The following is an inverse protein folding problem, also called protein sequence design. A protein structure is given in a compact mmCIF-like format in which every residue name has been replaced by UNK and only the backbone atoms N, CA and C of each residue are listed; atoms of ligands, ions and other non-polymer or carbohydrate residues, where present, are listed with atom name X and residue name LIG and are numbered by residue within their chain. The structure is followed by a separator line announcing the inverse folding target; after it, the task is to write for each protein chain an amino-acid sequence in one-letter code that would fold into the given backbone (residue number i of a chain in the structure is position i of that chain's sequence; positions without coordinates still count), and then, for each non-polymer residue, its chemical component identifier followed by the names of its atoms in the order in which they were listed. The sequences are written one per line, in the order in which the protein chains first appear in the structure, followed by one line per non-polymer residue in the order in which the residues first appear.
data_IF_040930339781
#
_entry.id   IF_040930339781
#
_cell.length_a   1.000
_cell.length_b   1.000
_cell.length_c   1.000
_cell.angle_alpha   90.00
_cell.angle_beta   90.00
_cell.angle_gamma   90.00
#
_symmetry.space_group_name_H-M   'P 1'
#
loop_
_entity.id
_entity.type
_entity.pdbx_description
1 polymer ?
#
# COMPACT_ATOMS: atom_id res chain seq x y z
N UNK A 1 7.76 10.44 8.71
CA UNK A 1 7.34 9.41 9.41
C UNK A 1 8.41 9.03 9.87
N UNK A 2 9.37 8.11 9.25
CA UNK A 2 10.61 7.64 9.80
C UNK A 2 11.51 8.50 10.77
N UNK A 3 11.47 9.69 11.25
CA UNK A 3 12.66 10.85 12.17
C UNK A 3 11.91 11.11 13.28
N UNK A 4 10.54 11.40 12.90
CA UNK A 4 10.25 11.96 14.02
C UNK A 4 8.94 11.10 14.38
N UNK A 5 7.51 10.83 13.71
CA UNK A 5 6.77 10.16 14.60
C UNK A 5 7.07 8.76 14.94
N UNK A 6 7.74 8.13 14.54
CA UNK A 6 7.88 6.66 15.02
C UNK A 6 8.91 6.98 15.83
N UNK A 7 9.79 7.51 16.04
CA UNK A 7 10.86 7.37 16.97
C UNK A 7 9.90 7.98 18.47
N UNK A 8 9.42 9.40 18.15
CA UNK A 8 8.82 9.59 18.92
C UNK A 8 7.70 8.65 19.95
N UNK A 9 6.90 7.79 19.08
CA UNK A 9 5.97 6.46 19.62
C UNK A 9 6.63 6.00 20.27
N UNK A 10 7.89 5.12 19.77
CA UNK A 10 9.00 3.99 20.14
C UNK A 10 9.23 4.13 21.74
N UNK A 11 9.97 5.89 21.83
CA UNK A 11 10.21 6.18 23.02
C UNK A 11 9.44 6.50 24.06
N UNK A 12 8.06 6.61 23.53
CA UNK A 12 6.57 7.31 24.84
C UNK A 12 6.11 6.28 24.97
N UNK A 13 5.72 4.88 24.40
CA UNK A 13 4.52 3.82 24.09
C UNK A 13 5.49 2.79 23.94
N UNK A 14 4.94 1.71 24.33
CA UNK A 14 5.01 0.23 24.40
C UNK A 14 4.47 -0.34 23.59
N UNK A 15 5.40 -0.13 21.75
CA UNK A 15 4.93 0.07 20.41
C UNK A 15 6.14 -1.58 20.24
N UNK A 16 5.37 -1.54 19.18
CA UNK A 16 6.23 -3.61 18.62
C UNK A 16 6.57 -3.24 16.85
N UNK A 17 7.07 -4.61 16.43
CA UNK A 17 7.06 -4.16 14.62
C UNK A 17 6.27 -4.50 14.10
N UNK A 18 5.02 -4.30 14.69
CA UNK A 18 3.66 -4.86 14.03
C UNK A 18 2.68 -3.71 13.85
N UNK A 19 3.47 -2.85 12.77
CA UNK A 19 3.12 -1.35 12.56
C UNK A 19 2.22 -1.58 10.81
N UNK A 20 0.59 -1.12 11.58
CA UNK A 20 -0.14 -0.95 10.14
C UNK A 20 -0.28 0.44 9.80
N UNK A 21 -0.36 0.68 8.57
CA UNK A 21 -0.75 2.23 7.49
C UNK A 21 -1.78 1.48 7.23
N UNK A 22 -2.64 2.84 7.33
CA UNK A 22 -4.13 2.54 6.57
C UNK A 22 -4.58 4.26 5.86
N UNK A 23 -4.82 4.08 4.91
CA UNK A 23 -5.29 5.08 3.97
C UNK A 23 -6.40 5.43 3.09
N UNK A 24 -7.14 6.01 3.06
CA UNK A 24 -7.94 6.26 2.11
C UNK A 24 -8.03 7.26 1.23
N UNK A 25 -8.28 6.82 -0.11
CA UNK A 25 -8.24 8.30 -1.25
C UNK A 25 -6.86 8.18 -1.97
N UNK A 26 -6.27 9.79 -1.44
CA UNK A 26 -4.73 9.94 -1.65
C UNK A 26 -4.20 9.76 -0.65
N UNK A 27 -4.65 9.17 0.81
CA UNK A 27 -3.65 8.19 1.30
C UNK A 27 -3.70 6.89 1.24
N UNK A 28 -4.36 6.70 0.45
CA UNK A 28 -4.44 4.78 -0.08
C UNK A 28 -3.45 4.87 -0.75
N UNK A 29 -3.09 6.01 -1.86
CA UNK A 29 -2.02 5.73 -2.88
C UNK A 29 -1.30 5.91 -2.14
N UNK A 30 -0.74 6.88 -0.71
CA UNK A 30 0.28 6.69 0.05
C UNK A 30 0.80 5.76 0.56
N UNK A 31 -0.44 4.72 0.86
CA UNK A 31 0.05 3.77 2.00
C UNK A 31 0.66 2.59 0.39
N UNK A 32 -0.05 2.48 -0.31
CA UNK A 32 0.68 1.83 -1.99
C UNK A 32 2.21 2.20 -1.73
N UNK A 33 2.34 3.64 -2.32
CA UNK A 33 3.73 4.09 -2.47
C UNK A 33 4.70 3.37 -1.45
N UNK A 34 4.54 3.78 0.08
CA UNK A 34 5.04 3.34 0.62
C UNK A 34 5.26 1.66 1.22
N UNK A 35 4.82 1.03 0.60
CA UNK A 35 4.57 -0.31 0.55
C UNK A 35 5.68 -0.60 -0.35
N UNK A 36 5.97 0.21 -1.42
CA UNK A 36 6.63 -0.42 -2.64
C UNK A 36 8.22 0.23 -2.39
N UNK A 37 7.87 1.12 -1.68
CA UNK A 37 9.53 2.58 -1.46
C UNK A 37 10.10 1.69 -0.10
N UNK A 38 9.29 1.48 0.91
CA UNK A 38 9.46 1.74 2.48
C UNK A 38 9.40 0.09 2.99
N UNK A 39 9.28 -1.10 2.15
CA UNK A 39 8.45 -2.10 2.82
C UNK A 39 8.74 -2.26 4.26
N UNK A 40 9.97 -2.39 4.90
CA UNK A 40 10.46 -2.30 6.44
C UNK A 40 9.40 -1.48 7.19
N UNK A 41 8.77 -0.60 6.92
CA UNK A 41 7.94 0.44 8.13
C UNK A 41 7.09 -0.39 8.86
N UNK A 42 6.28 -0.72 7.69
CA UNK A 42 5.13 -1.78 7.81
C UNK A 42 4.76 -3.36 8.02
N UNK A 43 4.13 -3.75 8.37
CA UNK A 43 3.87 -5.40 8.42
C UNK A 43 2.47 -5.61 7.83
N UNK A 44 1.48 -4.26 7.65
CA UNK A 44 0.37 -4.15 7.58
C UNK A 44 -0.08 -3.13 6.76
N UNK A 45 -0.54 -3.30 5.63
CA UNK A 45 -1.06 -2.26 4.44
C UNK A 45 -2.33 -2.02 4.11
N UNK A 46 -3.21 -0.58 4.63
CA UNK A 46 -4.94 -1.09 4.16
C UNK A 46 -4.95 0.08 3.34
N UNK A 47 -5.29 -0.26 2.26
CA UNK A 47 -5.79 1.11 1.37
C UNK A 47 -7.16 0.71 0.41
N UNK A 48 -7.97 1.88 0.92
CA UNK A 48 -9.61 1.95 1.03
C UNK A 48 -9.36 3.15 -0.23
N UNK A 49 -10.07 2.60 -1.30
CA UNK A 49 -10.37 3.13 -2.60
C UNK A 49 -9.25 4.26 -2.99
N UNK A 50 -8.18 3.77 -2.89
CA UNK A 50 -6.81 4.21 -3.28
C UNK A 50 -7.12 5.16 -4.32
N UNK A 51 -6.61 6.72 -4.58
CA UNK A 51 -6.64 7.21 -5.80
C UNK A 51 -5.20 7.25 -7.04
N UNK A 52 -5.71 5.56 -7.28
CA UNK A 52 -4.48 4.90 -8.10
C UNK A 52 -4.84 5.21 -9.82
N UNK A 53 -6.06 5.99 -10.48
CA UNK A 53 -5.98 6.72 -10.97
C UNK A 53 -5.09 7.92 -11.44
N UNK A 54 -5.22 8.63 -10.25
CA UNK A 54 -4.16 10.10 -10.62
C UNK A 54 -2.69 10.30 -11.09
N UNK A 55 -2.78 11.38 -11.89
CA UNK A 55 -1.42 11.62 -12.46
C UNK A 55 -1.15 10.17 -13.44
N UNK A 56 -2.03 9.90 -14.33
CA UNK A 56 -1.87 9.21 -15.45
C UNK A 56 -1.76 7.62 -15.17
N UNK A 57 -2.68 7.46 -13.92
CA UNK A 57 -2.08 6.52 -13.08
C UNK A 57 -1.21 6.06 -12.68
N UNK A 58 -0.27 7.13 -12.57
CA UNK A 58 1.43 6.26 -11.86
C UNK A 58 1.03 5.97 -10.66
N UNK A 59 0.20 5.85 -9.97
CA UNK A 59 0.36 4.40 -8.88
C UNK A 59 0.16 3.14 -9.29
N UNK A 60 -0.43 2.67 -10.08
CA UNK A 60 -0.70 1.84 -10.64
C UNK A 60 0.53 1.67 -11.40
N UNK A 61 1.62 2.21 -12.11
CA UNK A 61 2.64 1.87 -12.82
C UNK A 61 4.10 1.76 -12.15
N UNK A 62 3.74 2.65 -11.30
CA UNK A 62 5.02 1.96 -10.17
C UNK A 62 4.71 0.69 -9.15
N UNK A 63 3.28 0.76 -8.40
CA UNK A 63 3.11 -0.03 -8.16
C UNK A 63 3.12 -1.71 -8.58
N UNK A 64 2.89 -1.96 -10.01
CA UNK A 64 3.25 -3.02 -10.97
C UNK A 64 4.86 -3.31 -11.26
N UNK A 65 5.36 -1.66 -10.97
CA UNK A 65 6.93 -2.18 -11.24
C UNK A 65 7.26 -2.75 -10.28
N UNK A 66 6.99 -2.02 -8.65
CA UNK A 66 8.47 -2.57 -8.05
C UNK A 66 7.65 -3.62 -6.91
N UNK A 67 6.36 -4.13 -7.05
CA UNK A 67 6.03 -4.77 -5.82
C UNK A 67 6.17 -6.43 -6.19
N UNK A 68 7.40 -6.85 -7.51
CA UNK A 68 7.52 -7.75 -6.86
C UNK A 68 9.79 -7.67 -6.53
N UNK A 69 9.76 -6.60 -5.89
CA UNK A 69 10.97 -6.50 -5.37
C UNK A 69 10.85 -6.60 -4.05
N UNK A 70 9.78 -6.89 -3.38
CA UNK A 70 9.40 -6.73 -1.89
C UNK A 70 9.51 -8.06 -1.24
N UNK A 71 11.41 -8.16 -0.66
CA UNK A 71 10.96 -8.89 0.29
C UNK A 71 11.52 -9.27 1.60
N UNK A 72 11.77 -9.89 2.16
CA UNK A 72 11.83 -10.44 3.64
C UNK A 72 10.56 -10.63 4.51
N UNK A 73 10.48 -10.02 5.45
CA UNK A 73 9.08 -10.29 6.41
C UNK A 73 8.13 -10.59 5.57
N UNK A 74 6.60 -11.27 5.95
CA UNK A 74 5.36 -10.92 5.40
C UNK A 74 5.04 -10.23 5.59
N UNK A 75 4.34 -9.42 4.52
CA UNK A 75 3.23 -8.51 4.17
C UNK A 75 2.07 -8.58 4.12
N UNK A 76 0.64 -8.08 5.01
CA UNK A 76 -0.58 -8.05 4.67
C UNK A 76 -0.85 -6.84 3.93
N UNK A 77 -1.71 -7.10 2.54
CA UNK A 77 -2.16 -5.70 2.22
C UNK A 77 -3.75 -6.01 2.43
N UNK A 78 -4.77 -4.90 2.23
CA UNK A 78 -5.91 -4.92 2.42
C UNK A 78 -6.21 -3.82 1.07
N UNK A 79 -7.14 -4.29 0.11
CA UNK A 79 -7.76 -3.24 -1.09
C UNK A 79 -8.71 -3.61 -0.78
N UNK A 80 -9.55 -2.17 -0.94
CA UNK A 80 -11.26 -2.47 -0.83
C UNK A 80 -11.39 -1.08 -2.02
N UNK A 81 -12.48 -1.40 -2.47
CA UNK A 81 -13.36 -0.22 -3.25
C UNK A 81 -15.00 -0.11 -3.12
N UNK A 82 -15.21 1.08 -3.12
CA UNK A 82 -16.76 1.40 -3.35
C UNK A 82 -17.20 0.46 -3.90
N UNK A 83 -18.55 0.09 -4.22
CA UNK A 83 -19.41 -0.87 -5.16
C UNK A 83 -19.77 0.34 -6.47
N UNK A 84 -20.12 1.69 -5.95
CA UNK A 84 -20.51 2.68 -6.78
C UNK A 84 -19.74 4.27 -7.01
N UNK A 85 -17.73 3.43 -6.74
CA UNK A 85 -17.28 4.50 -7.90
C UNK A 85 -16.84 4.26 -8.95
N UNK A 86 -16.84 5.44 -9.62
CA UNK A 86 -16.67 5.92 -11.32
C UNK A 86 -15.60 4.69 -12.31
N UNK A 87 -16.24 4.67 -13.19
CA UNK A 87 -14.99 3.93 -14.14
C UNK A 87 -13.37 4.04 -14.28
N UNK A 88 -13.02 5.83 -13.82
CA UNK A 88 -11.96 5.67 -13.97
C UNK A 88 -11.36 5.21 -12.56
N UNK A 89 -12.39 5.24 -11.24
CA UNK A 89 -11.58 4.64 -10.03
C UNK A 89 -11.61 3.35 -10.37
N UNK A 90 -12.46 2.69 -10.85
CA UNK A 90 -12.63 1.56 -10.96
C UNK A 90 -12.13 0.57 -11.92
N UNK A 91 -11.41 0.75 -12.56
CA UNK A 91 -10.38 1.08 -13.56
C UNK A 91 -9.11 0.86 -13.10
N UNK A 92 -8.50 2.08 -12.35
CA UNK A 92 -7.44 1.93 -11.59
C UNK A 92 -7.08 1.06 -10.95
N UNK A 93 -8.38 0.79 -10.01
CA UNK A 93 -8.09 -0.22 -9.17
C UNK A 93 -7.99 -1.57 -9.68
N UNK A 94 -8.51 -2.06 -11.07
CA UNK A 94 -8.18 -3.50 -11.79
C UNK A 94 -6.60 -3.30 -12.42
N UNK A 95 -6.67 -2.53 -12.42
CA UNK A 95 -5.04 -2.07 -12.44
C UNK A 95 -4.03 -3.02 -11.53
N UNK A 96 -4.32 -2.49 -10.01
CA UNK A 96 -3.92 -2.62 -8.82
C UNK A 96 -4.00 -4.13 -8.95
N UNK A 97 -5.20 -4.97 -8.71
CA UNK A 97 -5.52 -6.22 -8.70
C UNK A 97 -4.61 -6.70 -9.53
N UNK A 98 -4.41 -6.43 -11.18
CA UNK A 98 -3.69 -7.39 -12.25
C UNK A 98 -2.39 -7.44 -11.69
N UNK A 99 -1.66 -6.10 -10.85
CA UNK A 99 -0.19 -6.23 -11.00
C UNK A 99 -0.42 -6.99 -9.66
N UNK A 100 -1.27 -6.98 -8.53
CA UNK A 100 -0.79 -8.48 -7.49
C UNK A 100 -0.54 -9.98 -8.10
N UNK A 101 -1.85 -10.30 -8.94
CA UNK A 101 -2.05 -10.98 -9.50
C UNK A 101 -0.87 -11.70 -10.50
N UNK A 102 -0.37 -10.82 -10.75
CA UNK A 102 0.63 -11.43 -12.08
C UNK A 102 2.20 -11.13 -11.19
N UNK A 103 2.32 -9.86 -10.26
CA UNK A 103 3.83 -10.05 -9.53
C UNK A 103 3.66 -10.22 -8.21
N UNK A 104 2.87 -10.07 -7.29
CA UNK A 104 2.73 -10.10 -5.91
C UNK A 104 4.03 -11.71 -5.54
N UNK A 105 5.08 -11.44 -4.60
CA UNK A 105 5.77 -11.90 -4.25
C UNK A 105 4.89 -13.37 -3.05
N UNK A 106 5.41 -13.88 -2.50
CA UNK A 106 4.70 -15.06 -1.77
C UNK A 106 4.75 -14.24 -0.67
N UNK A 107 5.98 -13.68 -0.29
CA UNK A 107 5.59 -13.09 1.25
C UNK A 107 4.66 -11.64 1.67
N UNK A 108 3.83 -11.88 0.30
CA UNK A 108 2.67 -10.90 0.52
C UNK A 108 1.39 -11.74 0.28
N UNK A 109 0.40 -11.38 1.61
CA UNK A 109 -1.10 -12.00 1.22
C UNK A 109 -2.04 -10.78 1.39
N UNK A 110 -2.85 -10.69 0.51
CA UNK A 110 -3.66 -9.97 0.12
C UNK A 110 -4.70 -10.41 -0.24
#
# INVERSE_FOLDING_TARGET
IETELLPYLESNYAVNNNRVLSGFSAGGSFVLYTMITKPELFSGYFAFSPAAWYDDSVVVKEFTQHIANIHGSPKYLFLSLGGLENEIITGSFKGLLLALEQRAPNNITW
#
